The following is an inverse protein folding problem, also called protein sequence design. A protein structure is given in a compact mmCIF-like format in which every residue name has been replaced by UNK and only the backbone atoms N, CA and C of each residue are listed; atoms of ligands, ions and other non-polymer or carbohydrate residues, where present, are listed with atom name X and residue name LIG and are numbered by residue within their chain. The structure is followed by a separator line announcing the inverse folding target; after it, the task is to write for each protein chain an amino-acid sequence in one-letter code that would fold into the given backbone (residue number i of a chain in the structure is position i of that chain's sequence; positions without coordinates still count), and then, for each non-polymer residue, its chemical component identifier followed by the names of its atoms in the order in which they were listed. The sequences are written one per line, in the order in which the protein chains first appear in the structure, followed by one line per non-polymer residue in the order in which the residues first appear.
data_IF_728488454350
#
_entry.id   IF_728488454350
#
_cell.length_a   1.000
_cell.length_b   1.000
_cell.length_c   1.000
_cell.angle_alpha   90.00
_cell.angle_beta   90.00
_cell.angle_gamma   90.00
#
_symmetry.space_group_name_H-M   'P 1'
#
loop_
_entity.id
_entity.type
_entity.pdbx_description
1 polymer ?
#
# COMPACT_ATOMS: atom_id res chain seq x y z
N UNK A 1 10.59 40.24 73.70
CA UNK A 1 11.14 39.94 72.49
C UNK A 1 10.17 38.94 71.74
N UNK A 2 9.51 39.24 70.49
CA UNK A 2 8.71 38.06 69.88
C UNK A 2 8.94 37.93 68.42
N UNK A 3 8.95 36.81 68.66
CA UNK A 3 9.44 35.68 67.41
C UNK A 3 8.46 35.63 66.36
N UNK A 4 8.56 35.79 65.59
CA UNK A 4 8.30 36.25 64.15
C UNK A 4 8.49 34.92 63.51
N UNK A 5 7.86 34.19 62.85
CA UNK A 5 7.67 32.34 62.30
C UNK A 5 7.51 33.16 61.37
N UNK A 6 8.98 32.71 60.08
CA UNK A 6 8.98 32.92 58.52
C UNK A 6 8.00 31.45 58.18
N UNK A 7 7.42 31.55 57.36
CA UNK A 7 6.61 30.13 57.26
C UNK A 7 7.71 30.24 54.92
N UNK A 8 8.18 29.16 55.18
CA UNK A 8 9.18 28.58 53.80
C UNK A 8 8.57 28.47 53.04
N UNK A 9 7.67 29.16 51.57
CA UNK A 9 6.96 28.67 50.57
C UNK A 9 7.98 27.35 49.56
N UNK A 10 7.49 26.21 49.75
CA UNK A 10 8.10 25.15 48.75
C UNK A 10 7.49 25.39 47.38
N UNK A 11 8.21 25.77 46.95
CA UNK A 11 8.33 25.57 45.07
C UNK A 11 8.63 24.26 44.73
N UNK A 12 7.43 23.67 44.20
CA UNK A 12 8.09 22.27 43.72
C UNK A 12 8.03 22.62 42.14
N UNK A 13 9.47 21.97 41.56
CA UNK A 13 9.95 21.67 39.48
C UNK A 13 8.64 21.11 39.34
N UNK A 14 8.13 21.56 38.24
CA UNK A 14 7.35 20.72 37.32
C UNK A 14 8.62 20.04 36.32
N UNK A 15 8.23 18.45 36.67
CA UNK A 15 9.22 18.23 35.51
C UNK A 15 8.34 17.83 34.22
N UNK A 16 8.31 18.88 33.39
CA UNK A 16 7.42 18.04 31.75
C UNK A 16 8.08 16.56 31.52
N UNK A 17 7.14 15.68 31.44
CA UNK A 17 7.66 14.61 31.12
C UNK A 17 7.31 14.66 29.41
N UNK A 18 8.13 14.53 28.46
CA UNK A 18 8.34 14.63 26.95
C UNK A 18 7.50 13.54 26.70
N UNK A 19 6.35 13.36 26.47
CA UNK A 19 5.68 12.05 25.84
C UNK A 19 6.14 12.25 24.41
N UNK A 20 6.81 10.54 23.64
CA UNK A 20 6.77 10.77 22.44
C UNK A 20 5.64 10.69 22.01
N UNK A 21 5.25 11.62 20.65
CA UNK A 21 4.32 11.53 19.89
C UNK A 21 4.80 10.66 19.09
N UNK A 22 3.77 9.35 18.88
CA UNK A 22 3.83 8.41 18.12
C UNK A 22 3.32 8.83 16.95
N UNK A 23 3.80 9.71 16.02
CA UNK A 23 3.80 9.78 14.75
C UNK A 23 3.20 8.52 14.18
N UNK A 24 1.92 8.94 13.39
CA UNK A 24 0.71 7.66 12.89
C UNK A 24 1.62 7.12 11.58
N UNK A 25 2.14 6.35 11.82
CA UNK A 25 2.93 5.47 10.61
C UNK A 25 1.29 4.60 10.01
N UNK A 26 1.63 5.13 8.65
CA UNK A 26 0.16 4.59 8.57
C UNK A 26 0.44 3.75 6.77
N UNK A 27 -0.06 2.75 6.64
CA UNK A 27 0.04 1.85 5.79
C UNK A 27 -0.63 2.76 4.20
N UNK A 28 -0.20 3.11 3.34
CA UNK A 28 -1.03 3.58 2.24
C UNK A 28 -0.54 2.63 1.10
N UNK A 29 -1.98 2.50 1.10
CA UNK A 29 -2.35 1.59 -0.04
C UNK A 29 -3.40 2.19 -1.31
N UNK A 30 -2.45 3.02 -2.33
CA UNK A 30 -3.09 3.82 -3.74
C UNK A 30 -3.52 2.72 -4.69
N UNK A 31 -4.71 3.15 -4.76
CA UNK A 31 -5.47 2.03 -5.70
C UNK A 31 -5.49 2.13 -6.99
N UNK A 32 -5.18 0.49 -7.54
CA UNK A 32 -4.65 0.71 -8.69
C UNK A 32 -5.67 1.28 -9.97
N UNK A 33 -5.61 1.77 -10.82
CA UNK A 33 -6.98 2.33 -11.96
C UNK A 33 -6.04 2.13 -13.58
N UNK A 34 -4.82 1.71 -14.39
CA UNK A 34 -4.82 0.83 -14.98
C UNK A 34 -4.09 -0.10 -14.82
N UNK A 35 -4.08 -1.58 -15.26
CA UNK A 35 -5.53 -1.58 -16.63
C UNK A 35 -6.52 -1.50 -16.28
N UNK A 36 -7.58 -1.33 -16.93
CA UNK A 36 -9.10 -0.91 -16.37
C UNK A 36 -10.20 -2.18 -17.33
N UNK A 37 -11.12 -2.29 -16.82
CA UNK A 37 -11.78 -3.08 -17.55
C UNK A 37 -12.21 -3.07 -19.31
N UNK A 38 -11.87 -4.03 -19.93
CA UNK A 38 -11.58 -4.00 -21.73
C UNK A 38 -10.57 -3.55 -22.19
N UNK A 39 -9.26 -3.29 -20.92
CA UNK A 39 -7.87 -3.57 -21.72
C UNK A 39 -7.63 -4.85 -21.88
N UNK A 40 -6.84 -4.73 -22.88
CA UNK A 40 -6.45 -6.26 -23.61
C UNK A 40 -4.75 -5.64 -23.94
N UNK A 41 -3.89 -6.65 -23.31
CA UNK A 41 -2.47 -7.00 -22.96
C UNK A 41 -1.88 -8.21 -23.89
N UNK A 42 -0.44 -7.74 -24.60
CA UNK A 42 -0.29 -8.52 -25.59
C UNK A 42 0.96 -9.14 -24.99
N UNK A 43 1.11 -10.37 -24.51
CA UNK A 43 2.40 -11.06 -24.41
C UNK A 43 3.92 -10.43 -24.81
N UNK A 44 4.88 -10.22 -23.98
CA UNK A 44 6.28 -9.30 -24.02
C UNK A 44 5.90 -7.88 -24.54
N UNK A 45 4.93 -7.32 -24.72
CA UNK A 45 4.93 -5.77 -25.22
C UNK A 45 5.02 -5.11 -23.26
N UNK A 46 5.65 -4.22 -23.79
CA UNK A 46 5.50 -2.75 -22.24
C UNK A 46 4.19 -2.69 -22.10
N UNK A 47 4.17 -2.73 -21.20
CA UNK A 47 2.50 -1.63 -20.69
C UNK A 47 3.10 -1.01 -18.83
N UNK A 48 2.43 0.75 -18.91
CA UNK A 48 2.16 0.95 -17.85
C UNK A 48 1.39 0.60 -16.91
N UNK A 49 1.25 0.22 -15.68
CA UNK A 49 0.70 -0.21 -14.69
C UNK A 49 0.31 1.13 -13.93
N UNK A 50 -0.58 1.93 -13.49
CA UNK A 50 -0.76 3.43 -13.22
C UNK A 50 -1.80 2.93 -11.51
N UNK A 51 -1.69 3.85 -10.63
CA UNK A 51 -2.38 3.91 -9.17
C UNK A 51 -2.04 5.31 -8.88
N UNK A 52 -3.28 5.65 -8.23
CA UNK A 52 -3.53 7.14 -8.15
C UNK A 52 -2.85 7.18 -6.58
N UNK A 53 -2.32 8.19 -6.64
CA UNK A 53 -1.31 9.00 -5.71
C UNK A 53 -1.58 10.17 -4.62
N UNK A 54 -2.90 10.38 -4.94
CA UNK A 54 -3.49 11.76 -5.12
C UNK A 54 -3.18 12.06 -3.27
N UNK A 55 -3.77 11.06 -2.19
CA UNK A 55 -3.65 11.44 -1.04
C UNK A 55 -2.99 10.37 -0.36
N UNK A 56 -1.28 10.75 -0.49
CA UNK A 56 -0.67 10.03 0.81
C UNK A 56 -0.32 10.41 2.33
N UNK A 57 -0.73 10.13 3.14
CA UNK A 57 -0.14 10.23 4.21
C UNK A 57 1.38 10.59 4.51
N UNK A 58 1.71 11.66 5.17
CA UNK A 58 2.87 12.67 5.56
C UNK A 58 4.02 11.43 5.91
N UNK A 59 3.46 10.07 6.87
CA UNK A 59 4.67 9.03 7.33
C UNK A 59 4.25 7.70 6.58
N UNK A 60 4.91 6.99 5.72
CA UNK A 60 4.45 5.86 4.92
C UNK A 60 5.53 5.08 4.97
N UNK A 61 5.08 3.94 5.97
CA UNK A 61 5.90 2.74 6.17
C UNK A 61 6.53 2.00 5.48
N UNK A 62 5.64 1.94 4.36
CA UNK A 62 5.71 0.53 3.14
C UNK A 62 6.01 1.41 1.85
N UNK A 63 7.08 2.11 2.27
CA UNK A 63 7.09 3.02 0.36
C UNK A 63 7.15 1.99 -0.92
N UNK A 64 7.95 0.54 -0.68
CA UNK A 64 8.40 0.04 -1.56
C UNK A 64 7.19 -1.00 -1.73
N UNK A 65 7.39 -1.08 -2.87
CA UNK A 65 5.95 -2.00 -3.60
C UNK A 65 6.28 -3.07 -4.42
N UNK A 66 5.64 -4.42 -5.04
CA UNK A 66 5.22 -5.32 -5.82
C UNK A 66 4.24 -4.89 -6.78
N UNK A 67 4.23 -6.08 -8.21
CA UNK A 67 3.23 -5.67 -9.17
C UNK A 67 3.19 -7.29 -9.42
N UNK A 68 1.98 -8.42 -9.10
CA UNK A 68 2.03 -9.52 -8.88
C UNK A 68 0.78 -9.41 -9.85
N UNK A 69 0.58 -10.55 -11.10
CA UNK A 69 -0.31 -11.09 -11.88
C UNK A 69 -1.12 -11.97 -11.14
N UNK A 70 -2.11 -11.56 -11.29
CA UNK A 70 -3.62 -12.47 -10.31
C UNK A 70 -4.21 -13.12 -11.53
N UNK A 71 -4.75 -14.34 -11.63
CA UNK A 71 -5.70 -14.55 -12.56
C UNK A 71 -7.41 -15.63 -12.11
N UNK A 72 -8.22 -15.16 -12.41
CA UNK A 72 -9.33 -15.94 -11.71
C UNK A 72 -9.48 -15.72 -9.89
N UNK A 73 -8.94 -14.68 -9.43
CA UNK A 73 -9.31 -14.28 -8.23
C UNK A 73 -8.32 -15.16 -7.32
N UNK A 74 -7.00 -15.83 -8.04
CA UNK A 74 -6.12 -16.28 -7.53
C UNK A 74 -4.89 -15.72 -7.45
N UNK A 75 -3.74 -15.32 -6.57
CA UNK A 75 -2.78 -14.84 -6.84
C UNK A 75 -1.85 -15.81 -7.58
N UNK A 76 -1.01 -15.59 -8.81
CA UNK A 76 -0.27 -16.23 -9.53
C UNK A 76 0.98 -16.32 -8.50
N UNK A 77 2.28 -17.03 -9.04
CA UNK A 77 3.70 -16.69 -8.71
C UNK A 77 4.69 -16.15 -9.39
N UNK A 78 3.45 -14.90 -10.64
CA UNK A 78 4.59 -14.46 -11.64
C UNK A 78 4.79 -13.11 -10.86
N UNK A 79 5.33 -12.29 -10.75
CA UNK A 79 5.84 -11.24 -9.88
C UNK A 79 6.41 -10.44 -11.35
N UNK A 80 5.69 -8.92 -11.90
CA UNK A 80 6.01 -8.17 -12.55
C UNK A 80 6.89 -6.88 -12.71
N UNK A 81 7.14 -6.77 -11.42
CA UNK A 81 8.14 -5.71 -10.71
C UNK A 81 8.00 -5.36 -9.45
N UNK A 82 9.12 -5.08 -9.53
CA UNK A 82 9.81 -5.04 -7.50
C UNK A 82 10.34 -4.20 -7.24
N UNK A 83 10.45 -3.92 -5.84
CA UNK A 83 11.33 -3.27 -4.91
C UNK A 83 11.47 -1.63 -5.76
N UNK A 84 10.60 -0.98 -5.82
CA UNK A 84 10.40 0.12 -6.31
C UNK A 84 9.28 1.34 -5.08
N UNK A 85 9.34 2.82 -5.98
CA UNK A 85 8.63 3.54 -4.73
C UNK A 85 7.24 3.35 -5.19
N UNK A 86 5.88 3.63 -4.17
CA UNK A 86 4.73 3.54 -4.91
C UNK A 86 4.07 4.69 -4.69
N UNK A 87 5.29 6.21 -5.21
CA UNK A 87 4.89 7.05 -5.23
C UNK A 87 4.86 6.99 -6.25
N UNK A 88 5.30 6.67 -7.46
CA UNK A 88 5.74 7.21 -8.63
C UNK A 88 4.53 6.89 -9.60
N UNK A 89 3.15 6.18 -8.68
CA UNK A 89 1.97 6.38 -9.34
C UNK A 89 2.15 5.71 -10.87
N UNK A 90 3.30 5.41 -11.36
CA UNK A 90 2.94 4.61 -12.83
C UNK A 90 4.43 3.58 -12.64
N UNK A 91 4.00 2.73 -13.05
CA UNK A 91 5.56 1.87 -13.55
C UNK A 91 4.94 0.90 -14.59
N UNK A 92 6.01 1.12 -15.34
CA UNK A 92 6.68 0.26 -16.75
C UNK A 92 7.02 -1.14 -16.29
N UNK A 93 6.18 -2.30 -17.31
CA UNK A 93 6.14 -3.44 -17.07
C UNK A 93 6.42 -4.28 -18.55
N UNK A 94 6.77 -5.42 -18.63
CA UNK A 94 6.75 -6.03 -19.40
C UNK A 94 5.76 -7.17 -18.96
N UNK A 95 4.87 -7.42 -20.14
CA UNK A 95 3.29 -8.55 -20.10
C UNK A 95 4.29 -9.97 -20.17
N UNK A 96 4.62 -11.20 -19.29
CA UNK A 96 4.85 -12.37 -19.06
C UNK A 96 4.13 -13.07 -20.35
N UNK A 97 4.94 -14.59 -20.97
CA UNK A 97 3.78 -15.83 -21.03
C UNK A 97 2.95 -15.88 -20.39
N UNK A 98 1.87 -15.96 -20.81
CA UNK A 98 0.77 -16.72 -20.06
C UNK A 98 -0.09 -17.19 -21.39
N UNK A 99 -1.24 -17.96 -20.57
CA UNK A 99 -2.15 -18.53 -21.83
C UNK A 99 -3.37 -17.66 -21.59
N UNK A 100 -3.44 -17.33 -23.23
CA UNK A 100 -4.53 -16.50 -23.69
C UNK A 100 -6.19 -16.27 -22.79
N UNK A 101 -6.76 -15.08 -22.31
CA UNK A 101 -7.95 -15.29 -21.30
C UNK A 101 -8.00 -14.08 -20.86
N UNK A 102 -9.16 -13.92 -19.86
CA UNK A 102 -9.86 -12.91 -19.39
C UNK A 102 -9.70 -13.13 -18.11
N UNK A 103 -9.67 -12.23 -17.10
CA UNK A 103 -9.90 -12.30 -15.59
C UNK A 103 -8.21 -12.09 -14.96
N UNK A 104 -7.45 -11.65 -15.70
CA UNK A 104 -5.90 -10.92 -15.22
C UNK A 104 -6.78 -9.84 -14.79
N UNK A 105 -5.76 -10.06 -13.56
CA UNK A 105 -5.82 -8.59 -12.49
C UNK A 105 -4.68 -8.33 -12.15
N UNK A 106 -3.55 -6.78 -11.90
CA UNK A 106 -2.75 -6.50 -10.92
C UNK A 106 -3.50 -6.20 -9.72
N UNK A 107 -1.85 -7.51 -9.17
CA UNK A 107 -2.17 -6.95 -7.62
C UNK A 107 -1.32 -6.49 -7.07
N UNK A 108 -0.83 -4.88 -6.56
CA UNK A 108 0.12 -3.95 -6.24
C UNK A 108 -0.24 -4.93 -4.42
N UNK A 109 0.97 -5.70 -4.06
CA UNK A 109 1.42 -6.13 -3.33
C UNK A 109 1.94 -5.03 -1.97
N UNK A 110 1.28 -5.10 -1.43
CA UNK A 110 2.86 -3.97 0.08
C UNK A 110 3.68 -4.99 1.21
N UNK A 111 5.02 -4.77 0.56
CA UNK A 111 5.84 -5.54 1.41
C UNK A 111 5.18 -5.14 3.21
N UNK A 112 4.27 -5.74 3.80
CA UNK A 112 4.23 -6.06 5.11
C UNK A 112 4.67 -7.44 5.70
N UNK A 113 5.88 -7.30 6.16
CA UNK A 113 5.50 -8.08 7.28
C UNK A 113 4.81 -8.08 8.33
N UNK A 114 4.05 -8.92 8.52
CA UNK A 114 2.60 -9.18 9.48
C UNK A 114 1.48 -7.81 9.66
N UNK A 115 0.23 -8.19 9.79
CA UNK A 115 -1.21 -7.85 10.06
C UNK A 115 -1.32 -6.35 9.61
N UNK A 116 -1.79 -5.89 9.01
CA UNK A 116 -2.50 -4.57 9.01
C UNK A 116 -4.07 -5.05 8.93
N UNK A 117 -5.00 -5.20 9.91
CA UNK A 117 -6.36 -5.11 9.94
C UNK A 117 -7.03 -4.46 9.23
N UNK A 118 -7.41 -3.81 7.78
CA UNK A 118 -8.06 -2.72 7.27
C UNK A 118 -9.38 -3.14 7.94
N UNK A 119 -10.48 -2.00 8.37
CA UNK A 119 -11.32 -2.04 8.71
C UNK A 119 -12.56 -1.70 7.71
N UNK A 120 -12.24 -1.25 6.27
CA UNK A 120 -12.92 -0.75 5.45
C UNK A 120 -12.84 -1.70 4.42
N UNK A 121 -12.84 -2.91 3.88
CA UNK A 121 -13.02 -4.08 3.07
C UNK A 121 -14.36 -4.74 2.66
N UNK A 122 -15.46 -3.78 1.55
CA UNK A 122 -16.40 -4.28 1.18
C UNK A 122 -16.41 -5.69 0.57
N UNK A 123 -15.09 -6.49 0.42
CA UNK A 123 -15.34 -7.65 0.01
C UNK A 123 -14.61 -8.81 1.32
N UNK A 124 -15.51 -10.19 1.27
CA UNK A 124 -14.15 -10.73 2.15
C UNK A 124 -12.87 -10.95 2.04
N UNK A 125 -12.41 -10.41 2.15
CA UNK A 125 -10.23 -10.27 2.17
C UNK A 125 -10.01 -11.79 2.54
N UNK A 126 -9.02 -12.39 1.42
CA UNK A 126 -8.70 -13.39 1.77
C UNK A 126 -7.12 -12.97 2.40
N UNK A 127 -7.05 -13.49 4.23
CA UNK A 127 -6.27 -13.21 4.65
C UNK A 127 -4.79 -13.73 4.19
N UNK A 128 -4.17 -12.07 4.11
CA UNK A 128 -3.01 -11.64 3.48
C UNK A 128 -2.90 -11.41 1.95
N UNK A 129 -4.36 -10.73 1.16
CA UNK A 129 -4.44 -9.59 0.30
C UNK A 129 -4.22 -8.37 1.03
N UNK A 130 -3.58 -7.11 0.08
CA UNK A 130 -3.29 -5.96 -0.06
C UNK A 130 -4.58 -5.19 -0.23
N UNK A 131 -5.89 -5.62 -0.34
CA UNK A 131 -7.10 -5.04 -1.08
C UNK A 131 -6.49 -4.09 -1.99
N UNK A 132 -5.41 -4.30 -2.41
CA UNK A 132 -5.13 -2.99 -3.81
C UNK A 132 -5.23 -3.83 -4.75
N UNK A 133 -6.66 -4.28 -5.12
CA UNK A 133 -6.74 -5.27 -6.54
C UNK A 133 -6.95 -3.81 -7.82
N UNK A 134 -6.11 -4.50 -9.21
CA UNK A 134 -7.14 -3.62 -10.26
C UNK A 134 -8.38 -4.16 -10.94
N UNK A 135 -8.96 -3.68 -11.76
CA UNK A 135 -9.85 -3.70 -12.87
C UNK A 135 -8.96 -5.58 -13.40
N UNK A 136 -10.40 -6.39 -13.63
CA UNK A 136 -10.06 -7.70 -14.72
C UNK A 136 -9.85 -7.05 -16.12
N UNK A 137 -9.21 -7.55 -16.77
CA UNK A 137 -8.60 -7.10 -18.13
C UNK A 137 -8.15 -8.74 -18.67
N UNK A 138 -7.73 -8.59 -20.12
CA UNK A 138 -7.55 -9.76 -21.02
C UNK A 138 -5.95 -9.56 -21.54
N UNK A 139 -5.37 -10.94 -21.50
CA UNK A 139 -4.07 -10.92 -21.99
C UNK A 139 -4.30 -12.02 -23.51
N UNK A 140 -4.07 -11.63 -24.35
CA UNK A 140 -4.17 -12.64 -25.43
C UNK A 140 -2.93 -12.51 -26.58
N UNK A 141 -2.93 -12.92 -27.29
CA UNK A 141 -2.18 -13.11 -28.56
C UNK A 141 -2.95 -12.46 -29.88
N UNK A 142 -2.03 -12.06 -30.37
CA UNK A 142 -2.71 -11.59 -31.87
C UNK A 142 -3.63 -12.69 -32.33
N UNK A 143 -4.57 -12.69 -32.92
CA UNK A 143 -5.39 -13.18 -33.68
C UNK A 143 -5.02 -14.09 -35.12
#
# INVERSE_FOLDING_TARGET
MKFSTITTLLVAPLLALAVPILEQRDVYAPPVTFPSNGTVWKPFEVHNVTWDVSDPPEQITNRIGTIRLVKDDRITPIILADNFDILLGTYEITVPWVVSGDNYRILRELLLLCFAIDRKLTRPAVFGDSGNWGDAFTIEYDA
#
